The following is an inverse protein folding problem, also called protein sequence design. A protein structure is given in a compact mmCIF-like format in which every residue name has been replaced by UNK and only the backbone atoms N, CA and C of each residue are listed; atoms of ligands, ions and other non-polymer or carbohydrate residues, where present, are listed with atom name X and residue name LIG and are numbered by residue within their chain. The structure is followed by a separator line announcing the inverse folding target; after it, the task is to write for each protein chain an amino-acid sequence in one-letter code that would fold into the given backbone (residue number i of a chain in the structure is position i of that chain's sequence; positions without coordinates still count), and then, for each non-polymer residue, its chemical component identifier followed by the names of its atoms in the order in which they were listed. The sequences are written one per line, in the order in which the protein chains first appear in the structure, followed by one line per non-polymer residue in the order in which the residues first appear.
data_IF_173950867155
#
_entry.id   IF_173950867155
#
_cell.length_a   1.000
_cell.length_b   1.000
_cell.length_c   1.000
_cell.angle_alpha   90.00
_cell.angle_beta   90.00
_cell.angle_gamma   90.00
#
_symmetry.space_group_name_H-M   'P 1'
#
loop_
_entity.id
_entity.type
_entity.pdbx_description
1 polymer ?
#
# COMPACT_ATOMS: atom_id res chain seq x y z
N UNK A 1 -66.64 -82.60 -23.13
CA UNK A 1 -66.19 -81.84 -22.00
C UNK A 1 -65.16 -81.62 -22.42
N UNK A 2 -64.74 -80.03 -22.82
CA UNK A 2 -63.97 -79.42 -23.25
C UNK A 2 -63.85 -78.15 -22.26
N UNK A 3 -62.87 -78.09 -21.36
CA UNK A 3 -62.17 -77.30 -20.36
C UNK A 3 -60.82 -76.41 -20.97
N UNK A 4 -61.92 -74.99 -21.05
CA UNK A 4 -61.01 -73.82 -21.58
C UNK A 4 -60.37 -73.54 -20.52
N UNK A 5 -59.00 -73.47 -20.24
CA UNK A 5 -58.32 -72.19 -19.42
C UNK A 5 -58.10 -71.19 -19.78
N UNK A 6 -58.58 -70.17 -18.47
CA UNK A 6 -58.23 -68.73 -19.51
C UNK A 6 -56.56 -68.24 -19.69
N UNK A 7 -56.77 -67.50 -20.28
CA UNK A 7 -54.86 -67.20 -20.62
C UNK A 7 -54.82 -66.00 -19.35
N UNK A 8 -53.78 -66.83 -19.28
CA UNK A 8 -53.05 -65.38 -18.17
C UNK A 8 -52.37 -63.88 -18.82
N UNK A 9 -52.97 -63.06 -18.43
CA UNK A 9 -51.90 -61.76 -19.50
C UNK A 9 -50.32 -61.24 -19.14
N UNK A 10 -49.97 -61.51 -20.09
CA UNK A 10 -48.62 -61.06 -19.70
C UNK A 10 -48.14 -60.22 -18.97
N UNK A 11 -47.46 -59.83 -18.50
CA UNK A 11 -46.81 -58.21 -18.00
C UNK A 11 -46.53 -57.70 -18.66
N UNK A 12 -46.98 -56.26 -18.39
CA UNK A 12 -47.08 -55.25 -19.32
C UNK A 12 -45.43 -54.35 -19.18
N UNK A 13 -44.50 -54.86 -19.68
CA UNK A 13 -43.34 -54.10 -19.39
C UNK A 13 -43.40 -52.97 -19.83
N UNK A 14 -43.00 -52.01 -18.67
CA UNK A 14 -43.10 -50.54 -18.77
C UNK A 14 -42.18 -50.27 -19.66
N UNK A 15 -41.78 -49.44 -20.65
CA UNK A 15 -40.59 -48.96 -21.46
C UNK A 15 -39.63 -48.57 -20.52
N UNK A 16 -38.08 -49.37 -20.71
CA UNK A 16 -37.31 -48.29 -20.28
C UNK A 16 -37.01 -46.87 -20.37
N UNK A 17 -37.50 -45.79 -19.91
CA UNK A 17 -37.46 -44.50 -20.26
C UNK A 17 -36.13 -43.98 -19.76
N UNK A 18 -35.19 -43.55 -20.98
CA UNK A 18 -34.21 -42.86 -20.98
C UNK A 18 -34.14 -42.15 -19.90
N UNK A 19 -33.13 -41.49 -19.50
CA UNK A 19 -33.01 -40.64 -17.89
C UNK A 19 -33.61 -39.15 -18.58
N UNK A 20 -33.59 -39.20 -19.86
CA UNK A 20 -33.94 -37.43 -20.42
C UNK A 20 -34.96 -37.37 -20.67
N UNK A 21 -35.81 -38.70 -20.99
CA UNK A 21 -37.57 -39.06 -21.09
C UNK A 21 -38.25 -38.76 -19.85
N UNK A 22 -37.66 -39.36 -18.25
CA UNK A 22 -37.67 -39.55 -17.48
C UNK A 22 -38.40 -38.20 -16.72
N UNK A 23 -37.10 -37.01 -17.05
CA UNK A 23 -37.05 -35.86 -16.67
C UNK A 23 -38.21 -35.01 -17.45
N UNK A 24 -38.47 -35.03 -19.28
CA UNK A 24 -39.08 -34.52 -19.60
C UNK A 24 -40.38 -34.92 -19.17
N UNK A 25 -41.15 -35.91 -18.81
CA UNK A 25 -42.34 -36.41 -17.58
C UNK A 25 -42.75 -35.43 -16.72
N UNK A 26 -41.59 -35.46 -16.18
CA UNK A 26 -41.41 -35.07 -14.64
C UNK A 26 -42.03 -33.33 -14.84
N UNK A 27 -41.37 -32.65 -15.46
CA UNK A 27 -41.48 -31.51 -15.92
C UNK A 27 -42.53 -30.76 -16.60
N UNK A 28 -43.78 -32.09 -17.31
CA UNK A 28 -44.99 -31.66 -17.62
C UNK A 28 -45.73 -31.62 -16.53
N UNK A 29 -45.83 -32.11 -15.48
CA UNK A 29 -46.29 -31.99 -14.41
C UNK A 29 -46.13 -30.93 -13.37
N UNK A 30 -47.02 -30.28 -12.09
CA UNK A 30 -47.10 -29.43 -11.10
C UNK A 30 -45.93 -29.71 -10.68
N UNK A 31 -45.77 -30.90 -9.79
CA UNK A 31 -45.45 -31.23 -8.75
C UNK A 31 -43.48 -31.12 -9.20
N UNK A 32 -43.48 -31.59 -10.15
CA UNK A 32 -42.19 -32.09 -11.01
C UNK A 32 -41.22 -30.13 -10.97
N UNK A 33 -42.29 -29.64 -11.76
CA UNK A 33 -41.80 -28.36 -12.18
C UNK A 33 -41.47 -27.64 -10.48
N UNK A 34 -41.91 -27.78 -9.32
CA UNK A 34 -42.12 -27.00 -8.28
C UNK A 34 -40.89 -28.04 -7.61
N UNK A 35 -40.82 -29.27 -7.93
CA UNK A 35 -39.10 -29.96 -7.04
C UNK A 35 -38.05 -29.24 -8.00
N UNK A 36 -37.90 -28.90 -9.48
CA UNK A 36 -36.93 -28.52 -10.19
C UNK A 36 -36.82 -26.83 -9.67
N UNK A 37 -37.93 -26.19 -10.14
CA UNK A 37 -37.69 -25.07 -9.14
C UNK A 37 -37.21 -24.88 -8.27
N UNK A 38 -37.66 -25.47 -6.87
CA UNK A 38 -36.81 -25.31 -5.58
C UNK A 38 -35.21 -25.80 -5.70
N UNK A 39 -34.40 -26.78 -6.50
CA UNK A 39 -33.56 -27.34 -6.69
C UNK A 39 -32.67 -26.01 -7.45
N UNK A 40 -33.21 -25.64 -8.27
CA UNK A 40 -32.74 -24.72 -9.36
C UNK A 40 -32.85 -23.67 -8.91
N UNK A 41 -33.02 -22.83 -7.63
CA UNK A 41 -33.00 -21.43 -6.74
C UNK A 41 -32.11 -21.93 -5.33
N UNK A 42 -31.98 -22.85 -5.48
CA UNK A 42 -31.15 -23.74 -4.14
C UNK A 42 -29.90 -23.48 -4.86
N UNK A 43 -29.64 -23.80 -5.93
CA UNK A 43 -28.72 -24.07 -6.66
C UNK A 43 -27.93 -22.64 -7.14
N UNK A 44 -28.82 -21.99 -7.53
CA UNK A 44 -28.56 -21.06 -8.14
C UNK A 44 -28.34 -20.01 -6.63
N UNK A 45 -28.78 -19.98 -5.81
CA UNK A 45 -28.22 -19.22 -4.05
C UNK A 45 -27.18 -19.44 -3.37
N UNK A 46 -26.64 -20.99 -3.86
CA UNK A 46 -25.27 -21.36 -3.62
C UNK A 46 -24.29 -20.75 -5.11
N UNK A 47 -24.65 -20.95 -5.93
CA UNK A 47 -23.44 -20.41 -6.94
C UNK A 47 -23.74 -18.75 -7.04
N UNK A 48 -24.59 -17.85 -6.55
CA UNK A 48 -25.00 -16.46 -6.08
C UNK A 48 -23.63 -16.51 -4.65
N UNK A 49 -23.39 -17.13 -3.73
CA UNK A 49 -22.90 -17.28 -2.47
C UNK A 49 -21.50 -17.42 -2.97
N UNK A 50 -21.12 -18.33 -4.22
CA UNK A 50 -19.70 -18.68 -4.27
C UNK A 50 -18.81 -17.33 -5.36
N UNK A 51 -20.01 -17.06 -6.29
CA UNK A 51 -19.70 -15.68 -7.37
C UNK A 51 -18.99 -14.68 -5.70
N UNK A 52 -20.04 -14.11 -5.25
CA UNK A 52 -19.72 -13.56 -3.97
C UNK A 52 -18.74 -13.31 -3.36
N UNK A 53 -18.55 -14.52 -2.66
CA UNK A 53 -17.18 -14.76 -1.89
C UNK A 53 -16.23 -14.54 -2.66
N UNK A 54 -16.15 -14.97 -4.43
CA UNK A 54 -15.19 -14.70 -4.92
C UNK A 54 -14.90 -13.41 -4.98
N UNK A 55 -15.61 -12.73 -5.22
CA UNK A 55 -15.38 -11.18 -5.49
C UNK A 55 -15.08 -10.41 -3.99
N UNK A 56 -15.40 -11.28 -2.62
CA UNK A 56 -14.86 -10.75 -1.49
C UNK A 56 -13.44 -10.92 -1.51
N UNK A 57 -13.11 -12.10 -1.76
CA UNK A 57 -11.60 -12.66 -1.86
C UNK A 57 -10.76 -11.41 -2.85
N UNK A 58 -10.75 -11.40 -3.89
CA UNK A 58 -10.05 -10.53 -4.72
C UNK A 58 -10.02 -9.22 -3.93
N UNK A 59 -10.62 -9.01 -4.05
CA UNK A 59 -10.70 -7.36 -2.80
C UNK A 59 -10.77 -7.18 -1.74
N UNK A 60 -10.31 -8.47 -0.55
CA UNK A 60 -9.97 -8.52 -0.17
C UNK A 60 -8.13 -8.61 0.02
N UNK A 61 -7.89 -9.95 -1.13
CA UNK A 61 -6.65 -9.78 -1.18
C UNK A 61 -5.82 -8.73 -2.12
N UNK A 62 -6.61 -7.77 -2.63
CA UNK A 62 -5.98 -6.30 -2.79
C UNK A 62 -6.21 -5.34 -1.69
N UNK A 63 -6.61 -5.09 -0.77
CA UNK A 63 -6.45 -4.79 0.57
C UNK A 63 -5.38 -4.81 1.11
N UNK A 64 -5.12 -6.30 1.52
CA UNK A 64 -4.05 -7.24 1.85
C UNK A 64 -3.00 -6.81 0.97
N UNK A 65 -2.54 -7.14 0.19
CA UNK A 65 -1.15 -6.59 -0.54
C UNK A 65 -1.06 -5.23 -0.75
N UNK A 66 -1.80 -4.20 -1.09
CA UNK A 66 -1.33 -3.15 -1.13
C UNK A 66 -0.85 -2.87 0.84
N UNK A 67 -2.37 -2.67 1.19
CA UNK A 67 -1.94 -2.32 2.83
C UNK A 67 -1.08 -2.86 3.79
N UNK A 68 -0.69 -4.31 3.79
CA UNK A 68 -0.02 -4.78 4.54
C UNK A 68 1.56 -5.45 4.20
N UNK A 69 1.48 -5.90 2.82
CA UNK A 69 2.13 -6.22 2.38
C UNK A 69 3.91 -5.58 1.89
N UNK A 70 3.00 -4.90 0.98
CA UNK A 70 3.91 -4.03 -0.55
C UNK A 70 3.88 -2.20 0.43
N UNK A 71 3.18 -1.72 0.84
CA UNK A 71 3.76 -0.62 0.78
C UNK A 71 4.35 -0.74 2.29
N UNK A 72 4.69 -1.72 3.77
CA UNK A 72 5.46 -1.43 4.20
C UNK A 72 6.63 -2.09 3.92
N UNK A 73 6.71 -2.22 2.91
CA UNK A 73 7.72 -3.06 2.23
C UNK A 73 8.73 -1.69 1.62
N UNK A 74 8.12 -1.10 1.08
CA UNK A 74 8.81 0.24 0.71
C UNK A 74 8.89 1.52 1.80
N UNK A 75 8.49 1.44 2.51
CA UNK A 75 8.61 2.40 3.63
C UNK A 75 9.66 1.71 4.34
N UNK A 76 9.71 0.31 4.57
CA UNK A 76 11.12 0.16 5.43
C UNK A 76 12.39 0.05 3.78
N UNK A 77 12.52 -0.06 3.21
CA UNK A 77 13.36 0.16 2.12
C UNK A 77 13.72 2.10 2.09
N UNK A 78 12.98 2.79 1.99
CA UNK A 78 13.08 4.29 2.13
C UNK A 78 14.09 5.08 3.77
N UNK A 79 13.35 4.06 4.34
CA UNK A 79 14.28 4.09 6.02
C UNK A 79 14.98 3.80 6.19
N UNK A 80 15.77 2.78 5.34
CA UNK A 80 16.97 2.03 5.41
C UNK A 80 18.15 3.10 4.84
N UNK A 81 17.50 3.56 3.51
CA UNK A 81 17.99 4.73 2.90
C UNK A 81 18.22 6.17 3.28
N UNK A 82 16.87 6.41 3.95
CA UNK A 82 17.71 7.71 4.92
C UNK A 82 18.59 7.75 5.60
N UNK A 83 18.26 6.53 6.92
CA UNK A 83 19.06 6.35 7.66
C UNK A 83 20.54 6.03 7.33
N UNK A 84 20.85 5.53 6.15
CA UNK A 84 22.31 5.15 5.71
C UNK A 84 22.81 6.69 5.28
N UNK A 85 22.06 7.29 4.22
CA UNK A 85 22.43 8.76 4.55
C UNK A 85 23.18 9.49 5.55
N UNK A 86 21.90 9.55 7.30
CA UNK A 86 21.86 10.17 8.48
C UNK A 86 23.44 9.56 8.64
N UNK A 87 23.56 8.54 8.40
CA UNK A 87 25.04 7.75 8.90
C UNK A 87 26.65 8.64 8.23
N UNK A 88 25.81 8.57 7.07
CA UNK A 88 26.92 9.32 6.12
C UNK A 88 26.89 10.17 6.86
N UNK A 89 25.94 11.16 6.50
CA UNK A 89 26.50 12.69 7.41
C UNK A 89 26.92 12.85 8.70
N UNK A 90 26.58 11.82 9.48
CA UNK A 90 27.15 12.04 10.96
C UNK A 90 28.48 11.05 11.19
N UNK A 91 29.16 10.89 9.97
CA UNK A 91 30.56 9.86 9.73
C UNK A 91 31.33 10.62 9.43
N UNK A 92 30.98 11.71 8.37
CA UNK A 92 31.83 13.19 8.14
C UNK A 92 31.99 14.36 8.88
N UNK A 93 30.46 14.46 9.61
CA UNK A 93 30.60 15.51 10.85
C UNK A 93 31.40 15.15 12.08
N UNK A 94 31.86 13.98 12.25
CA UNK A 94 32.85 13.59 13.44
C UNK A 94 34.22 14.01 12.89
N UNK A 95 34.78 13.66 11.57
CA UNK A 95 35.38 14.26 11.47
C UNK A 95 36.49 15.47 10.94
N UNK A 96 35.21 16.22 10.87
CA UNK A 96 34.85 18.15 10.30
C UNK A 96 35.18 18.39 11.85
N UNK A 97 34.56 17.93 12.75
CA UNK A 97 33.96 18.67 14.10
C UNK A 97 35.63 18.76 14.74
N UNK A 98 36.54 17.52 13.96
CA UNK A 98 37.50 17.04 15.09
C UNK A 98 37.05 16.39 16.43
N UNK A 99 36.00 15.62 16.48
CA UNK A 99 34.78 14.94 17.79
C UNK A 99 36.29 14.40 18.35
N UNK A 100 35.93 14.30 20.09
CA UNK A 100 36.04 12.86 20.67
C UNK A 100 35.66 11.48 20.31
N UNK A 101 36.20 10.54 20.41
CA UNK A 101 35.90 9.12 20.01
C UNK A 101 34.38 8.43 20.78
N UNK A 102 33.67 9.85 21.86
CA UNK A 102 32.35 9.50 22.62
C UNK A 102 31.85 10.80 21.68
N UNK A 103 32.16 11.47 20.92
CA UNK A 103 31.20 12.82 20.50
C UNK A 103 29.95 12.52 19.63
N UNK A 104 28.97 13.07 19.94
CA UNK A 104 27.57 13.24 19.25
C UNK A 104 27.05 12.76 17.90
N UNK A 105 28.56 13.05 17.19
CA UNK A 105 28.36 12.45 15.56
C UNK A 105 28.48 10.83 15.55
N UNK A 106 29.54 10.76 16.24
CA UNK A 106 30.46 9.04 16.12
C UNK A 106 28.84 8.32 17.48
N UNK A 107 28.78 9.29 17.90
CA UNK A 107 27.39 8.30 18.53
C UNK A 107 26.39 8.03 17.82
N UNK A 108 25.64 9.12 17.43
CA UNK A 108 24.53 9.14 16.05
C UNK A 108 25.29 7.75 15.08
N UNK A 109 26.18 8.26 14.57
CA UNK A 109 26.43 7.11 13.31
C UNK A 109 26.45 5.69 14.18
N UNK A 110 26.99 5.06 14.86
CA UNK A 110 26.92 3.98 14.84
C UNK A 110 25.41 4.00 15.64
N UNK A 111 24.46 4.23 16.35
CA UNK A 111 23.24 4.04 16.46
C UNK A 111 22.38 3.63 15.52
N UNK A 112 22.53 4.55 13.87
CA UNK A 112 22.05 4.63 12.98
C UNK A 112 22.54 3.65 12.23
N UNK A 113 23.71 2.92 12.19
CA UNK A 113 24.17 1.68 11.46
C UNK A 113 23.65 1.09 12.25
N UNK A 114 23.08 0.73 13.62
CA UNK A 114 22.89 -0.32 13.89
C UNK A 114 20.94 -0.42 13.78
N UNK A 115 20.55 0.60 13.42
CA UNK A 115 19.18 0.68 13.02
C UNK A 115 19.01 0.28 11.35
N UNK A 116 20.02 0.61 10.73
CA UNK A 116 20.56 0.16 9.19
C UNK A 116 20.28 -1.27 9.13
N UNK A 117 20.84 -2.11 10.22
CA UNK A 117 21.08 -3.57 10.02
C UNK A 117 19.52 -4.18 10.81
N UNK A 118 19.19 -3.54 11.52
CA UNK A 118 17.59 -4.14 11.86
C UNK A 118 16.81 -3.87 11.08
N UNK A 119 16.73 -2.85 10.17
CA UNK A 119 15.92 -2.75 9.39
C UNK A 119 15.99 -3.35 7.92
N UNK A 120 17.59 -3.51 7.38
CA UNK A 120 17.82 -4.70 6.66
C UNK A 120 17.14 -6.47 6.58
N UNK A 121 17.17 -6.65 8.11
CA UNK A 121 16.92 -7.95 8.47
C UNK A 121 15.35 -7.85 8.16
N UNK A 122 14.71 -6.73 8.46
CA UNK A 122 13.11 -6.73 8.08
C UNK A 122 12.89 -6.72 6.32
N UNK A 123 13.93 -6.21 6.05
CA UNK A 123 13.21 -5.96 4.52
C UNK A 123 13.44 -7.48 4.04
N UNK A 124 14.53 -8.06 4.26
CA UNK A 124 15.25 -9.12 3.80
C UNK A 124 14.30 -10.37 4.11
N UNK A 125 13.43 -10.43 5.48
CA UNK A 125 12.33 -11.36 5.87
C UNK A 125 11.26 -10.73 4.78
N UNK A 126 11.28 -9.63 4.08
CA UNK A 126 9.82 -9.01 3.59
C UNK A 126 9.77 -9.21 1.97
N UNK A 127 10.58 -10.18 1.54
CA UNK A 127 10.87 -10.26 -0.06
C UNK A 127 9.92 -11.08 -0.26
N UNK A 128 8.95 -10.40 -1.61
CA UNK A 128 8.13 -10.39 -2.22
C UNK A 128 7.77 -11.16 -3.91
N UNK A 129 9.03 -9.70 -4.00
CA UNK A 129 9.22 -10.08 -5.54
C UNK A 129 10.61 -10.52 -6.58
N UNK A 130 11.26 -11.80 -5.53
CA UNK A 130 12.15 -12.06 -5.50
C UNK A 130 13.66 -11.85 -5.75
N UNK A 131 13.90 -11.86 -6.96
CA UNK A 131 15.54 -11.16 -6.91
C UNK A 131 15.87 -9.95 -7.22
N UNK A 132 15.03 -9.60 -7.87
CA UNK A 132 14.67 -7.92 -7.92
C UNK A 132 14.97 -7.39 -6.40
N UNK A 133 14.66 -7.91 -5.03
CA UNK A 133 14.37 -6.99 -3.75
C UNK A 133 16.05 -7.93 -3.30
N UNK A 134 15.84 -9.14 -3.45
CA UNK A 134 17.56 -9.94 -3.09
C UNK A 134 18.35 -9.37 -3.37
N UNK A 135 18.51 -8.93 -4.73
CA UNK A 135 19.91 -8.29 -5.26
C UNK A 135 19.95 -6.99 -4.08
N UNK A 136 19.59 -5.57 -4.58
CA UNK A 136 19.78 -4.85 -3.71
C UNK A 136 20.32 -5.10 -2.39
N UNK A 137 19.25 -5.44 -1.93
CA UNK A 137 19.45 -6.09 0.11
C UNK A 137 20.83 -7.14 0.09
N UNK A 138 21.27 -7.91 -0.59
CA UNK A 138 22.73 -8.44 -0.43
C UNK A 138 24.04 -7.36 -0.65
N UNK A 139 23.41 -6.77 -1.99
CA UNK A 139 24.50 -5.39 -2.01
C UNK A 139 24.68 -4.84 -1.36
N UNK A 140 23.46 -4.50 -0.57
CA UNK A 140 23.90 -3.42 0.98
C UNK A 140 24.94 -4.30 1.78
N UNK A 141 24.32 -4.89 2.00
CA UNK A 141 24.73 -5.69 3.31
C UNK A 141 26.28 -6.84 3.17
N UNK A 142 26.38 -6.68 1.95
CA UNK A 142 27.97 -6.98 1.53
C UNK A 142 28.83 -5.53 1.66
N UNK A 143 28.36 -4.83 1.38
CA UNK A 143 29.02 -3.33 0.65
C UNK A 143 29.15 -2.62 1.99
N UNK A 144 28.00 -3.25 3.13
CA UNK A 144 28.43 -2.13 4.18
C UNK A 144 29.07 -2.53 5.54
N UNK A 145 29.64 -3.44 5.12
CA UNK A 145 30.69 -4.11 6.20
C UNK A 145 32.28 -3.49 5.48
N UNK A 146 32.21 -3.45 4.29
CA UNK A 146 33.36 -2.38 3.32
C UNK A 146 33.52 -1.44 4.11
N UNK A 147 32.10 -0.76 4.12
CA UNK A 147 32.19 1.00 4.32
C UNK A 147 32.58 1.10 5.96
N UNK A 148 32.32 0.25 6.76
CA UNK A 148 32.55 0.49 8.21
C UNK A 148 33.58 0.74 8.36
N UNK A 149 34.36 -1.00 7.44
CA UNK A 149 36.02 -0.56 7.56
C UNK A 149 36.99 0.36 7.17
N UNK A 150 36.15 1.12 5.96
CA UNK A 150 36.73 2.14 5.51
C UNK A 150 36.95 3.53 6.39
N UNK A 151 35.52 3.35 7.17
CA UNK A 151 35.37 4.66 8.21
C UNK A 151 36.43 4.04 9.47
N UNK A 152 36.39 2.82 9.99
CA UNK A 152 37.12 2.92 11.15
C UNK A 152 38.52 2.61 10.59
N UNK A 153 39.45 2.58 9.24
CA UNK A 153 40.49 3.09 9.04
C UNK A 153 40.44 4.26 9.00
N UNK A 154 39.49 5.21 8.47
CA UNK A 154 39.67 6.90 8.31
C UNK A 154 39.74 7.00 10.21
N UNK A 155 39.18 6.42 10.94
CA UNK A 155 39.23 6.53 12.17
C UNK A 155 40.32 6.76 12.97
N UNK A 156 41.23 5.25 12.83
CA UNK A 156 43.16 4.80 13.24
C UNK A 156 43.75 5.98 12.45
N UNK A 157 43.22 6.87 11.30
CA UNK A 157 44.45 7.41 10.20
C UNK A 157 44.08 8.90 10.88
N UNK A 158 42.86 9.54 11.69
CA UNK A 158 42.53 10.33 12.23
C UNK A 158 43.93 11.56 12.32
N UNK A 159 44.96 11.22 13.11
CA UNK A 159 45.84 12.06 13.34
C UNK A 159 47.00 12.50 12.09
N UNK A 160 46.74 11.73 11.00
CA UNK A 160 47.54 11.10 9.62
C UNK A 160 46.31 11.64 8.26
N UNK A 161 46.61 11.02 7.07
CA UNK A 161 46.08 11.27 6.42
C UNK A 161 44.87 10.26 6.28
N UNK A 162 43.27 10.62 6.78
CA UNK A 162 42.19 9.44 6.89
C UNK A 162 41.61 10.39 5.47
N UNK A 163 41.83 10.93 4.73
CA UNK A 163 40.67 11.80 3.94
C UNK A 163 40.72 10.74 2.86
N UNK A 164 41.89 10.00 2.32
CA UNK A 164 41.71 8.84 1.26
C UNK A 164 40.73 7.65 1.93
N UNK A 165 40.69 7.36 2.77
CA UNK A 165 39.74 6.27 3.40
C UNK A 165 38.34 6.88 2.99
N UNK A 166 38.35 8.13 3.78
CA UNK A 166 36.90 9.11 4.16
C UNK A 166 35.97 8.98 2.46
N UNK A 167 36.91 9.00 1.81
CA UNK A 167 36.61 9.79 0.03
C UNK A 167 36.81 8.18 -0.46
N UNK A 168 36.77 7.27 0.52
CA UNK A 168 36.81 5.93 -0.11
C UNK A 168 35.52 5.46 0.22
N UNK A 169 35.16 5.32 1.31
CA UNK A 169 33.53 5.47 2.04
C UNK A 169 32.42 5.97 1.16
N UNK A 170 32.94 7.22 1.17
CA UNK A 170 32.24 8.43 0.63
C UNK A 170 31.58 7.48 -1.08
N UNK A 171 32.84 7.09 -1.63
CA UNK A 171 32.35 6.75 -3.31
C UNK A 171 31.56 5.55 -2.93
N UNK A 172 31.95 4.50 -1.87
CA UNK A 172 31.13 3.39 -1.66
C UNK A 172 29.62 3.24 -1.30
N UNK A 173 29.33 3.88 -0.30
CA UNK A 173 28.32 5.04 0.19
C UNK A 173 27.26 5.00 -1.08
N UNK A 174 27.67 5.87 -2.05
CA UNK A 174 27.22 6.60 -3.01
C UNK A 174 26.52 6.10 -4.10
N UNK A 175 27.72 5.04 -4.47
CA UNK A 175 27.96 4.53 -5.94
C UNK A 175 27.52 3.18 -5.91
N UNK A 176 27.50 2.60 -4.43
CA UNK A 176 27.12 1.27 -4.24
C UNK A 176 25.84 0.93 -3.34
N UNK A 177 25.83 1.44 -1.97
CA UNK A 177 24.73 1.36 -0.80
C UNK A 177 23.57 2.00 -1.38
N UNK A 178 23.90 3.51 -1.25
CA UNK A 178 22.54 4.44 -1.70
C UNK A 178 22.07 3.93 -3.38
N UNK A 179 22.76 3.82 -4.04
CA UNK A 179 22.31 3.46 -5.33
C UNK A 179 21.27 1.89 -5.24
N UNK A 180 22.08 0.36 -4.42
CA UNK A 180 21.27 -0.08 -4.17
C UNK A 180 19.77 -0.47 -3.72
N UNK A 181 19.92 0.74 -2.45
CA UNK A 181 19.18 1.23 -1.53
C UNK A 181 17.41 1.59 -2.56
N UNK A 182 18.23 2.65 -3.51
CA UNK A 182 16.78 3.32 -4.21
C UNK A 182 16.93 2.15 -5.43
N UNK A 183 17.39 1.15 -5.86
CA UNK A 183 17.23 -0.22 -6.75
C UNK A 183 15.67 -0.75 -5.81
N UNK A 184 16.04 -1.24 -4.77
CA UNK A 184 15.00 -1.89 -3.82
C UNK A 184 13.64 -0.67 -3.69
N UNK A 185 13.79 0.47 -3.53
CA UNK A 185 12.68 1.47 -3.51
C UNK A 185 11.94 1.46 -4.93
N UNK A 186 12.84 1.38 -6.05
CA UNK A 186 12.05 0.85 -7.46
C UNK A 186 11.22 -0.15 -7.08
N UNK A 187 12.03 -1.18 -7.39
CA UNK A 187 11.05 -2.37 -7.89
C UNK A 187 10.12 -2.30 -6.78
N UNK A 188 9.94 -2.37 -5.57
CA UNK A 188 8.63 -2.28 -4.67
C UNK A 188 7.92 -1.30 -4.84
N UNK A 189 8.50 0.34 -5.42
CA UNK A 189 7.25 0.80 -6.20
C UNK A 189 6.64 0.56 -7.39
N UNK A 190 7.59 -0.08 -8.66
CA UNK A 190 7.32 -0.22 -9.50
C UNK A 190 5.89 -1.70 -9.46
N UNK A 191 6.56 -2.67 -9.16
CA UNK A 191 5.21 -3.55 -8.28
C UNK A 191 3.70 -3.60 -7.84
N UNK A 192 4.20 -1.83 -6.88
CA UNK A 192 2.98 -2.07 -5.87
C UNK A 192 1.85 -0.75 -7.01
N UNK A 193 2.58 -0.51 -7.99
CA UNK A 193 1.90 0.59 -9.11
C UNK A 193 1.12 -0.29 -10.07
N UNK A 194 1.88 -1.55 -10.79
CA UNK A 194 1.66 -2.39 -11.41
C UNK A 194 0.45 -3.35 -10.76
N UNK A 195 0.42 -3.34 -9.52
CA UNK A 195 -0.67 -4.34 -8.86
C UNK A 195 -1.74 -3.46 -8.39
N UNK A 196 -1.69 -2.21 -8.38
CA UNK A 196 -3.01 -1.09 -8.28
C UNK A 196 -3.67 -1.10 -9.16
N UNK A 197 -2.62 -0.62 -10.71
CA UNK A 197 -3.22 -0.58 -11.84
C UNK A 197 -4.12 -1.28 -12.77
N UNK A 198 -3.86 -2.76 -12.34
CA UNK A 198 -4.22 -4.18 -12.66
C UNK A 198 -5.50 -4.39 -11.73
N UNK A 199 -5.37 -3.69 -10.37
CA UNK A 199 -7.11 -4.56 -9.37
C UNK A 199 -7.90 -3.41 -9.73
N UNK A 200 -7.23 -1.83 -10.19
CA UNK A 200 -8.43 -0.87 -10.87
C UNK A 200 -8.91 -1.01 -12.09
N UNK A 201 -8.05 -1.72 -12.67
CA UNK A 201 -8.93 -1.73 -14.18
C UNK A 201 -9.88 -2.95 -14.13
N UNK A 202 -9.70 -4.10 -13.46
CA UNK A 202 -10.09 -5.33 -13.49
C UNK A 202 -11.20 -5.20 -12.36
N UNK A 203 -11.43 -4.52 -11.41
CA UNK A 203 -12.56 -4.47 -10.43
C UNK A 203 -13.68 -4.61 -10.94
N UNK A 204 -13.93 -3.70 -11.76
CA UNK A 204 -15.68 -3.92 -12.59
C UNK A 204 -15.96 -5.48 -13.12
N UNK A 205 -14.54 -5.98 -13.49
CA UNK A 205 -14.67 -7.55 -14.36
C UNK A 205 -15.03 -8.42 -13.29
N UNK A 206 -14.28 -8.43 -12.28
CA UNK A 206 -14.25 -8.75 -10.63
C UNK A 206 -15.44 -9.26 -10.14
N UNK A 207 -16.78 -7.93 -9.98
CA UNK A 207 -17.53 -8.01 -9.07
C UNK A 207 -18.89 -8.24 -10.17
N UNK A 208 -18.63 -8.18 -11.72
CA UNK A 208 -20.06 -8.60 -12.68
C UNK A 208 -20.27 -9.96 -12.18
N UNK A 209 -19.63 -11.04 -12.06
CA UNK A 209 -20.24 -12.36 -12.09
C UNK A 209 -20.95 -12.92 -10.80
N UNK A 210 -20.68 -11.57 -9.33
CA UNK A 210 -21.46 -11.94 -8.26
C UNK A 210 -22.98 -10.94 -8.63
N UNK A 211 -22.86 -10.04 -9.15
CA UNK A 211 -24.03 -9.45 -10.02
C UNK A 211 -24.83 -10.24 -10.86
N UNK A 212 -24.30 -10.93 -11.40
CA UNK A 212 -25.24 -12.16 -12.70
C UNK A 212 -25.59 -13.23 -12.00
N UNK A 213 -25.01 -13.65 -10.92
CA UNK A 213 -25.25 -14.46 -9.99
C UNK A 213 -26.61 -14.16 -9.49
N UNK A 214 -26.45 -12.68 -8.75
CA UNK A 214 -28.03 -12.57 -8.14
C UNK A 214 -29.10 -11.71 -9.48
N UNK A 215 -28.60 -11.58 -10.22
CA UNK A 215 -30.18 -11.77 -10.93
C UNK A 215 -30.01 -13.02 -11.72
N UNK A 216 -29.36 -13.99 -11.71
CA UNK A 216 -30.06 -15.22 -12.04
C UNK A 216 -31.02 -16.10 -11.31
N UNK A 217 -30.56 -15.64 -9.39
CA UNK A 217 -31.34 -16.13 -8.43
C UNK A 217 -32.42 -15.71 -8.41
N UNK A 218 -32.49 -13.86 -8.41
CA UNK A 218 -33.63 -13.20 -8.63
C UNK A 218 -34.81 -13.70 -9.40
N UNK A 219 -34.20 -13.17 -10.74
CA UNK A 219 -35.42 -14.32 -12.24
C UNK A 219 -35.88 -15.60 -11.85
N UNK A 220 -34.92 -16.85 -10.90
CA UNK A 220 -35.88 -17.97 -10.56
C UNK A 220 -36.75 -17.86 -9.39
N UNK A 221 -36.29 -16.97 -8.49
CA UNK A 221 -37.29 -16.75 -7.35
C UNK A 221 -38.77 -15.87 -8.45
N UNK A 222 -38.50 -15.06 -8.55
CA UNK A 222 -39.41 -14.22 -8.82
C UNK A 222 -40.26 -14.95 -9.94
N UNK A 223 -39.83 -15.61 -10.75
CA UNK A 223 -40.43 -16.51 -11.65
C UNK A 223 -41.04 -17.58 -11.34
N UNK A 224 -40.61 -18.43 -10.16
CA UNK A 224 -41.19 -19.05 -9.55
C UNK A 224 -42.60 -18.82 -8.15
N UNK A 225 -42.37 -17.65 -7.78
CA UNK A 225 -43.43 -16.73 -7.32
C UNK A 225 -44.76 -16.67 -8.21
N UNK A 226 -44.11 -16.27 -9.61
CA UNK A 226 -45.12 -15.95 -10.95
C UNK A 226 -45.85 -17.16 -11.05
N UNK A 227 -45.37 -18.56 -11.13
CA UNK A 227 -46.07 -19.75 -10.99
C UNK A 227 -46.63 -20.40 -10.45
N UNK A 228 -46.74 -19.86 -9.20
CA UNK A 228 -47.29 -20.51 -7.74
C UNK A 228 -48.67 -19.67 -7.68
N UNK A 229 -48.53 -18.28 -7.91
CA UNK A 229 -49.62 -17.20 -8.45
C UNK A 229 -50.32 -17.79 -8.79
N UNK A 230 -50.35 -18.20 -10.55
CA UNK A 230 -51.12 -18.01 -11.38
C UNK A 230 -52.09 -19.78 -10.67
N UNK A 231 -51.21 -20.43 -10.41
CA UNK A 231 -51.60 -21.89 -10.39
C UNK A 231 -52.50 -22.44 -9.25
N UNK A 232 -52.03 -21.52 -8.08
CA UNK A 232 -52.56 -21.29 -6.46
C UNK A 232 -53.30 -20.30 -6.22
N UNK A 233 -53.90 -19.46 -7.25
CA UNK A 233 -55.10 -18.21 -6.79
C UNK A 233 -54.74 -17.60 -5.77
N UNK A 234 -53.41 -17.30 -5.13
CA UNK A 234 -52.81 -17.10 -4.07
C UNK A 234 -52.23 -15.93 -4.34
N UNK A 235 -51.90 -14.56 -4.04
CA UNK A 235 -50.66 -14.01 -4.81
C UNK A 235 -49.80 -14.11 -4.64
N UNK A 236 -49.14 -13.87 -3.65
CA UNK A 236 -47.59 -14.34 -2.83
C UNK A 236 -48.04 -15.87 -2.07
N UNK A 237 -46.46 -15.72 -2.16
CA UNK A 237 -45.71 -17.18 -1.38
C UNK A 237 -44.83 -16.41 -0.37
N UNK A 238 -45.22 -16.48 1.24
CA UNK A 238 -44.08 -15.67 2.06
C UNK A 238 -43.02 -16.03 1.96
N UNK A 239 -42.62 -17.33 1.74
CA UNK A 239 -41.29 -17.92 2.07
C UNK A 239 -40.07 -17.22 0.41
N UNK A 240 -41.18 -17.18 -0.18
CA UNK A 240 -40.07 -17.06 -1.88
C UNK A 240 -40.22 -15.42 -1.59
N UNK A 241 -41.09 -14.32 -1.01
CA UNK A 241 -41.25 -12.94 -0.64
C UNK A 241 -40.02 -12.72 0.42
N UNK A 242 -39.63 -13.58 1.36
CA UNK A 242 -38.74 -13.12 2.42
C UNK A 242 -36.86 -13.44 1.62
N UNK A 243 -37.13 -14.44 0.67
CA UNK A 243 -36.23 -14.91 -0.14
C UNK A 243 -35.61 -13.89 -1.26
N UNK A 244 -36.38 -13.17 -1.57
CA UNK A 244 -36.30 -11.92 -2.79
C UNK A 244 -35.91 -10.56 -1.94
N UNK A 245 -36.89 -10.62 -1.06
CA UNK A 245 -36.30 -9.14 0.06
C UNK A 245 -34.78 -9.41 0.60
N UNK A 246 -34.64 -10.42 1.29
CA UNK A 246 -33.46 -10.87 1.60
C UNK A 246 -32.25 -10.70 0.91
N UNK A 247 -32.66 -11.00 -0.37
CA UNK A 247 -31.93 -11.12 -1.88
C UNK A 247 -30.91 -9.56 -2.24
N UNK A 248 -32.46 -9.08 -2.25
CA UNK A 248 -32.10 -7.20 -2.22
C UNK A 248 -31.39 -6.40 -1.38
N UNK A 249 -31.76 -7.08 -0.22
CA UNK A 249 -31.02 -6.40 0.98
C UNK A 249 -29.80 -6.51 0.57
N UNK A 250 -29.41 -7.75 0.91
CA UNK A 250 -27.71 -8.24 0.18
C UNK A 250 -26.99 -7.78 -0.82
N UNK A 251 -27.79 -7.25 -1.95
CA UNK A 251 -27.02 -6.90 -2.99
C UNK A 251 -27.18 -5.30 -2.81
N UNK A 252 -28.21 -4.45 -2.02
CA UNK A 252 -28.38 -2.88 -1.95
C UNK A 252 -27.09 -2.98 -0.93
N UNK A 253 -26.68 -3.54 -0.11
CA UNK A 253 -25.47 -3.76 0.95
C UNK A 253 -24.44 -4.10 0.23
N UNK A 254 -23.87 -4.89 -0.72
CA UNK A 254 -23.04 -5.39 -1.43
C UNK A 254 -22.53 -3.85 -2.30
N UNK A 255 -23.56 -3.10 -3.05
CA UNK A 255 -23.47 -2.08 -3.82
C UNK A 255 -23.12 -0.75 -2.95
N UNK A 256 -23.21 -1.04 -1.45
CA UNK A 256 -22.93 0.19 -0.85
C UNK A 256 -21.64 0.21 -0.23
N UNK A 257 -21.05 -1.73 -0.06
CA UNK A 257 -19.54 -1.59 0.38
C UNK A 257 -18.56 -1.54 -0.34
N UNK A 258 -18.60 -2.21 -1.56
CA UNK A 258 -17.52 -2.41 -2.28
C UNK A 258 -17.11 -1.46 -2.69
N UNK A 259 -17.73 -0.46 -3.47
CA UNK A 259 -17.08 1.26 -4.09
C UNK A 259 -16.77 1.77 -2.61
N UNK A 260 -17.13 1.76 -1.21
CA UNK A 260 -16.12 2.50 -0.23
C UNK A 260 -14.90 1.46 0.24
N UNK A 261 -14.83 0.16 0.30
CA UNK A 261 -13.62 -0.35 -0.06
C UNK A 261 -12.87 0.33 -1.18
N UNK A 262 -13.01 0.06 -2.03
CA UNK A 262 -12.36 0.71 -3.62
C UNK A 262 -11.95 1.89 -2.85
N UNK A 263 -12.70 2.85 -2.77
CA UNK A 263 -12.24 4.53 -2.30
C UNK A 263 -11.51 4.53 -1.20
N UNK A 264 -11.34 3.63 -0.34
CA UNK A 264 -10.33 3.56 0.95
C UNK A 264 -9.21 3.05 0.48
N UNK A 265 -9.12 2.74 -0.60
CA UNK A 265 -7.56 1.73 -1.16
C UNK A 265 -7.44 2.99 -2.11
N UNK A 266 -8.20 3.45 -2.88
CA UNK A 266 -7.93 4.84 -3.47
C UNK A 266 -7.05 5.84 -2.84
N UNK A 267 -7.79 6.46 -1.60
CA UNK A 267 -7.15 7.33 -0.53
C UNK A 267 -5.90 6.57 0.16
N UNK A 268 -5.71 5.52 0.31
CA UNK A 268 -4.26 4.85 1.46
C UNK A 268 -4.09 5.13 -0.18
N UNK A 269 -3.24 4.58 -1.12
CA UNK A 269 -2.72 4.74 -1.96
C UNK A 269 -2.29 5.91 -2.74
N UNK A 270 -3.74 6.52 -3.13
CA UNK A 270 -3.27 7.81 -4.33
C UNK A 270 -2.93 9.06 -2.85
N UNK A 271 -3.59 9.40 -1.81
CA UNK A 271 -3.46 10.47 -1.50
C UNK A 271 -2.95 10.66 -0.45
N UNK A 272 -2.69 9.51 0.58
CA UNK A 272 -1.58 8.69 1.63
C UNK A 272 -0.28 8.05 1.28
N UNK A 273 -0.60 7.03 0.43
CA UNK A 273 1.32 6.29 0.40
C UNK A 273 2.00 7.42 -0.67
N UNK A 274 1.25 8.53 -1.33
CA UNK A 274 2.15 8.89 -2.43
C UNK A 274 2.98 10.04 -2.12
N UNK A 275 2.10 10.70 -1.14
CA UNK A 275 2.78 11.51 -0.23
C UNK A 275 3.64 11.28 1.19
N UNK A 276 3.53 9.76 1.73
CA UNK A 276 4.62 9.47 2.30
C UNK A 276 6.00 8.76 2.09
N UNK A 277 5.85 8.61 0.27
CA UNK A 277 6.54 7.98 -0.19
C UNK A 277 7.86 9.03 -0.72
N UNK A 278 7.25 10.32 -1.25
CA UNK A 278 7.63 11.44 -1.36
C UNK A 278 8.49 12.17 -0.39
N UNK A 279 7.73 12.01 1.37
CA UNK A 279 8.56 12.49 1.96
C UNK A 279 9.62 11.71 2.38
N UNK A 280 9.47 10.80 2.17
CA UNK A 280 10.58 9.78 2.56
C UNK A 280 12.20 10.02 1.69
N UNK A 281 11.49 9.85 0.33
CA UNK A 281 12.88 10.32 -0.45
C UNK A 281 13.37 11.79 -0.25
N UNK A 282 12.12 12.92 0.04
CA UNK A 282 13.08 14.10 0.41
C UNK A 282 13.55 14.01 1.99
N UNK A 283 13.89 13.33 2.54
CA UNK A 283 14.31 12.86 3.92
C UNK A 283 15.90 12.33 3.42
N UNK A 284 15.71 10.93 3.11
CA UNK A 284 16.59 10.34 2.70
C UNK A 284 17.86 11.24 1.04
N UNK A 285 17.30 12.25 0.66
CA UNK A 285 17.96 13.28 0.23
C UNK A 285 18.62 13.81 0.78
N UNK A 286 17.91 14.83 1.59
CA UNK A 286 18.12 15.85 2.48
C UNK A 286 19.66 15.53 3.35
N UNK A 287 18.96 14.57 3.98
CA UNK A 287 20.37 13.56 5.11
C UNK A 287 21.57 14.03 4.01
N UNK A 288 21.62 13.41 2.51
CA UNK A 288 22.56 13.09 1.16
C UNK A 288 22.99 14.25 0.79
N UNK A 289 22.19 15.52 0.96
CA UNK A 289 22.74 17.27 0.88
C UNK A 289 22.98 17.74 2.28
N UNK A 290 23.19 17.16 3.82
CA UNK A 290 23.98 17.71 4.57
C UNK A 290 25.04 16.85 4.43
N UNK A 291 25.45 15.68 4.04
CA UNK A 291 26.43 15.53 4.06
C UNK A 291 27.59 16.39 3.09
N UNK A 292 26.97 16.62 1.90
CA UNK A 292 27.70 17.05 1.06
C UNK A 292 27.96 18.63 1.42
N UNK A 293 27.16 19.70 2.62
CA UNK A 293 27.63 20.44 2.67
C UNK A 293 28.59 20.42 4.21
N UNK A 294 29.20 19.31 4.73
CA UNK A 294 29.84 18.94 5.69
C UNK A 294 31.15 18.81 4.72
N UNK A 295 30.99 17.50 3.40
CA UNK A 295 32.13 17.40 3.07
C UNK A 295 32.76 18.46 2.27
N UNK A 296 31.74 20.06 1.61
CA UNK A 296 32.32 20.78 1.22
C UNK A 296 33.58 21.84 1.99
N UNK A 297 33.22 21.77 3.08
CA UNK A 297 34.17 22.25 4.17
C UNK A 297 35.49 21.47 4.87
N UNK A 298 35.01 19.97 4.77
CA UNK A 298 36.28 18.87 5.05
C UNK A 298 37.08 19.17 3.78
N UNK A 299 36.73 19.59 2.68
CA UNK A 299 37.66 19.96 1.56
C UNK A 299 38.02 21.08 1.72
N UNK A 300 38.57 22.09 2.30
CA UNK A 300 39.03 23.59 2.81
C UNK A 300 39.83 23.76 2.26
N UNK A 301 40.26 24.71 1.14
CA UNK A 301 41.53 24.95 0.55
C UNK A 301 41.87 23.98 -1.09
N UNK A 302 40.39 23.52 -1.52
CA UNK A 302 40.68 22.36 -2.66
C UNK A 302 39.35 23.09 -3.59
N UNK A 303 39.56 24.23 -3.81
CA UNK A 303 38.29 24.44 -5.06
C UNK A 303 38.04 23.43 -5.98
N UNK A 304 38.69 22.67 -6.61
CA UNK A 304 38.29 21.27 -7.56
C UNK A 304 37.06 20.86 -6.77
N UNK A 305 37.11 20.41 -5.46
CA UNK A 305 36.48 19.57 -4.41
C UNK A 305 35.49 19.86 -4.19
N UNK A 306 35.61 21.21 -3.73
CA UNK A 306 34.61 21.70 -3.21
C UNK A 306 33.44 22.31 -4.18
N UNK A 307 34.09 22.25 -5.28
CA UNK A 307 32.95 22.69 -6.53
C UNK A 307 32.25 21.46 -6.90
N UNK A 308 32.85 20.52 -7.05
CA UNK A 308 32.06 19.33 -7.12
C UNK A 308 30.94 19.35 -5.85
N UNK A 309 31.11 19.05 -4.46
CA UNK A 309 30.49 18.76 -3.24
C UNK A 309 29.13 20.30 -3.54
N UNK A 310 29.79 21.26 -3.72
CA UNK A 310 28.43 22.74 -3.83
C UNK A 310 27.44 22.02 -4.92
N UNK A 311 28.11 21.56 -6.11
CA UNK A 311 27.42 20.97 -7.48
C UNK A 311 26.21 19.45 -6.64
N UNK A 312 26.97 18.86 -6.01
CA UNK A 312 25.87 17.88 -5.62
C UNK A 312 25.03 18.18 -4.40
N UNK A 313 25.15 19.01 -3.93
CA UNK A 313 24.08 20.00 -2.74
C UNK A 313 23.19 20.26 -3.65
N UNK A 314 23.50 21.45 -4.53
CA UNK A 314 22.01 22.21 -5.07
C UNK A 314 21.32 21.03 -6.15
N UNK A 315 22.07 19.88 -6.56
CA UNK A 315 20.94 18.88 -7.53
C UNK A 315 20.33 18.24 -6.94
N UNK A 316 20.91 18.10 -5.36
CA UNK A 316 19.56 17.56 -4.92
C UNK A 316 19.08 18.27 -3.80
N UNK A 317 19.55 19.62 -3.61
CA UNK A 317 18.20 20.77 -2.87
C UNK A 317 17.14 21.15 -4.44
N UNK A 318 17.33 20.70 -5.69
CA UNK A 318 16.76 20.96 -6.50
C UNK A 318 15.77 19.52 -6.64
N UNK A 319 15.87 18.33 -5.99
CA UNK A 319 15.18 17.54 -6.33
C UNK A 319 14.25 17.54 -5.36
N UNK A 320 14.85 18.15 -3.83
CA UNK A 320 13.84 17.92 -2.76
C UNK A 320 12.84 19.93 -3.23
N UNK A 321 13.75 20.94 -3.61
CA UNK A 321 12.23 21.72 -3.45
C UNK A 321 12.46 23.08 -4.91
N UNK A 322 13.11 22.48 -6.07
CA UNK A 322 13.39 23.34 -7.01
C UNK A 322 14.45 24.33 -6.85
N UNK A 323 15.36 24.25 -5.74
CA UNK A 323 16.34 24.82 -5.75
C UNK A 323 16.23 26.23 -5.13
N UNK A 324 15.64 26.59 -4.74
CA UNK A 324 15.07 28.70 -4.41
C UNK A 324 14.18 28.24 -3.63
N UNK A 325 14.88 28.89 -2.08
CA UNK A 325 13.66 28.70 -0.57
C UNK A 325 12.93 29.54 -0.78
N UNK A 326 13.09 30.90 -1.08
CA UNK A 326 11.93 31.64 -0.92
C UNK A 326 10.54 32.23 -2.20
N UNK A 327 11.14 31.48 -3.58
CA UNK A 327 10.09 31.07 -4.19
C UNK A 327 9.59 29.51 -4.07
N UNK A 328 9.82 28.58 -3.12
CA UNK A 328 9.28 27.61 -2.94
C UNK A 328 8.08 28.34 -1.66
N UNK A 329 8.52 29.00 -0.79
CA UNK A 329 7.70 29.68 -0.06
C UNK A 329 6.43 30.39 -0.61
N UNK A 330 6.76 30.98 -1.18
CA UNK A 330 5.72 31.66 -2.25
C UNK A 330 4.69 31.22 -2.90
N UNK A 331 5.59 30.08 -3.51
CA UNK A 331 4.41 29.27 -4.33
C UNK A 331 3.83 28.26 -3.30
N UNK A 332 3.95 27.92 -2.02
CA UNK A 332 3.30 27.14 -1.14
C UNK A 332 2.51 27.85 -0.47
N UNK A 333 2.68 29.37 -0.40
CA UNK A 333 1.68 30.20 0.40
C UNK A 333 0.10 30.11 -0.62
N UNK A 334 0.90 30.63 -2.09
CA UNK A 334 -0.26 31.06 -2.86
C UNK A 334 -0.79 29.77 -3.52
N UNK A 335 -0.57 28.32 -3.39
CA UNK A 335 -1.10 26.99 -3.27
C UNK A 335 -0.62 27.08 -4.91
N UNK A 336 0.73 27.62 -5.46
CA UNK A 336 1.02 27.18 -6.90
C UNK A 336 2.15 25.95 -6.67
N UNK A 337 1.72 25.08 -7.59
CA UNK A 337 2.52 23.74 -7.88
C UNK A 337 4.36 24.31 -8.46
N UNK A 338 4.90 23.61 -7.50
CA UNK A 338 6.57 23.28 -7.37
C UNK A 338 7.10 22.07 -7.87
N UNK A 339 8.30 22.42 -8.56
CA UNK A 339 9.07 20.85 -8.60
C UNK A 339 9.54 20.31 -7.44
N UNK A 340 9.93 19.03 -7.52
CA UNK A 340 10.19 18.56 -6.32
C UNK A 340 9.25 17.10 -5.14
N UNK A 341 10.36 16.51 -4.27
CA UNK A 341 9.09 15.49 -3.39
C UNK A 341 8.64 16.75 -2.45
N UNK A 342 9.00 17.76 -1.92
CA UNK A 342 8.27 18.88 -0.94
C UNK A 342 7.25 19.54 -2.00
N UNK A 343 7.21 19.81 -3.02
CA UNK A 343 6.19 20.30 -4.41
C UNK A 343 5.11 19.28 -4.23
N UNK A 344 5.80 17.81 -4.92
CA UNK A 344 4.64 16.51 -4.70
C UNK A 344 4.11 16.77 -3.57
N UNK A 345 4.53 16.53 -1.97
CA UNK A 345 3.98 16.69 -1.24
C UNK A 345 2.58 17.57 -0.89
N UNK A 346 2.83 18.94 -1.43
CA UNK A 346 2.05 19.91 -1.54
C UNK A 346 1.04 20.22 -2.54
N UNK A 347 1.24 19.40 -3.59
CA UNK A 347 0.27 18.81 -4.27
C UNK A 347 -0.88 17.58 -3.85
N UNK A 348 -0.50 17.31 -3.24
CA UNK A 348 -0.98 15.92 -2.61
C UNK A 348 -1.99 16.54 -1.45
N UNK A 349 -1.63 17.33 -0.49
CA UNK A 349 -2.51 17.76 0.32
C UNK A 349 -4.04 17.23 0.56
N UNK A 350 -4.54 16.83 1.52
CA UNK A 350 -6.05 15.66 1.40
C UNK A 350 -6.37 15.99 2.83
N UNK A 351 -5.17 15.57 3.68
CA UNK A 351 -5.84 14.98 5.27
C UNK A 351 -5.85 16.86 6.55
N UNK A 352 -6.58 16.61 7.60
CA UNK A 352 -6.63 17.48 8.41
C UNK A 352 -5.35 17.52 9.00
N UNK A 353 -4.82 18.65 8.90
CA UNK A 353 -3.39 19.10 9.62
C UNK A 353 -1.89 19.01 8.73
N UNK A 354 -2.48 18.26 7.70
CA UNK A 354 -1.02 17.94 7.16
C UNK A 354 -0.64 18.98 6.62
N UNK A 355 -1.10 20.66 5.77
CA UNK A 355 -0.82 21.61 5.19
C UNK A 355 -0.22 21.78 5.95
N UNK A 356 -0.76 22.28 7.46
CA UNK A 356 0.08 22.90 8.36
C UNK A 356 1.62 22.12 9.03
N UNK A 357 1.59 21.09 8.75
CA UNK A 357 3.00 20.21 9.02
C UNK A 357 3.68 20.20 7.63
N UNK A 358 3.54 20.31 6.38
CA UNK A 358 4.31 20.47 5.37
C UNK A 358 4.34 21.74 5.44
N UNK A 359 3.59 22.70 5.85
CA UNK A 359 3.91 24.43 5.49
C UNK A 359 5.51 24.36 6.54
N UNK A 360 5.17 23.66 7.71
CA UNK A 360 6.35 23.84 8.66
C UNK A 360 7.95 23.46 8.35
N UNK A 361 7.88 21.70 7.29
CA UNK A 361 9.01 21.51 6.70
C UNK A 361 9.34 22.61 6.04
N UNK A 362 8.85 23.12 5.21
CA UNK A 362 9.20 23.99 4.03
C UNK A 362 9.91 25.03 4.33
N UNK A 363 9.12 25.20 5.46
CA UNK A 363 9.26 26.69 6.33
C UNK A 363 11.15 26.45 7.61
N UNK A 364 11.30 24.82 7.51
CA UNK A 364 12.53 24.55 8.36
C UNK A 364 13.55 24.40 7.19
N UNK A 365 13.14 23.63 5.95
CA UNK A 365 14.02 23.60 5.07
C UNK A 365 14.97 25.02 4.35
N UNK A 366 13.36 25.44 4.30
CA UNK A 366 14.32 27.37 3.46
C UNK A 366 14.90 28.03 4.73
N UNK A 367 14.82 27.72 6.43
CA UNK A 367 15.91 27.92 7.43
C UNK A 367 17.10 27.57 6.94
N UNK A 368 17.21 25.99 6.68
CA UNK A 368 18.63 25.22 6.62
C UNK A 368 19.15 25.84 5.24
N UNK A 369 18.58 25.93 4.04
CA UNK A 369 19.36 26.52 3.17
C UNK A 369 20.06 28.32 3.23
N UNK A 370 19.50 28.60 3.89
CA UNK A 370 19.79 29.94 4.24
C UNK A 370 20.93 30.23 5.07
N UNK A 371 21.04 29.24 6.33
CA UNK A 371 22.44 28.93 6.79
C UNK A 371 23.28 28.00 5.97
N UNK A 372 22.89 27.60 5.33
CA UNK A 372 24.02 27.46 3.87
C UNK A 372 24.54 27.95 3.09
N UNK A 373 24.12 29.36 2.60
CA UNK A 373 24.44 30.21 1.62
C UNK A 373 25.00 30.85 2.53
N UNK A 374 25.13 31.49 3.83
CA UNK A 374 25.98 32.39 5.06
C UNK A 374 26.97 31.27 4.90
N UNK A 375 27.11 29.72 5.36
CA UNK A 375 28.50 28.72 5.40
C UNK A 375 29.24 29.45 4.16
N UNK A 376 28.82 29.23 2.88
CA UNK A 376 29.33 29.05 1.68
C UNK A 376 30.23 30.82 1.71
N UNK A 377 29.07 31.77 2.10
CA UNK A 377 30.02 33.18 1.99
C UNK A 377 31.03 33.55 2.93
N UNK A 378 30.81 32.90 4.25
CA UNK A 378 32.28 32.49 5.23
C UNK A 378 33.01 32.15 4.68
N UNK A 379 33.00 30.72 4.22
CA UNK A 379 34.63 30.21 3.53
C UNK A 379 34.86 30.79 2.34
N UNK A 380 33.74 31.66 1.22
CA UNK A 380 34.31 32.36 0.07
C UNK A 380 35.42 33.64 0.63
N UNK A 381 34.82 34.19 2.03
CA UNK A 381 35.19 35.46 2.45
C UNK A 381 36.69 35.06 3.61
N UNK A 382 37.01 33.67 3.38
CA UNK A 382 38.00 33.24 3.83
C UNK A 382 37.90 33.41 5.56
N UNK A 383 36.90 32.78 5.95
CA UNK A 383 36.38 32.61 7.57
C UNK A 383 36.25 31.35 7.63
N UNK A 384 36.81 30.64 7.50
CA UNK A 384 36.64 29.17 7.56
C UNK A 384 36.40 28.56 9.16
N UNK A 385 36.92 29.53 9.76
CA UNK A 385 36.33 28.94 11.38
C UNK A 385 35.39 29.26 11.92
N UNK A 386 34.68 30.20 11.32
CA UNK A 386 33.49 30.53 11.20
C UNK A 386 32.34 30.15 10.28
N UNK A 387 32.81 29.39 9.43
CA UNK A 387 31.86 29.19 8.51
C UNK A 387 31.64 27.50 9.35
N UNK A 388 33.16 26.43 9.76
CA UNK A 388 32.90 25.46 10.38
C UNK A 388 31.86 25.43 11.77
N UNK A 389 31.88 26.81 12.39
CA UNK A 389 31.36 26.91 13.63
C UNK A 389 29.75 26.60 13.34
N UNK A 390 29.61 27.65 12.48
CA UNK A 390 28.34 27.48 11.71
C UNK A 390 27.47 26.27 11.60
N UNK A 391 28.74 25.48 10.84
CA UNK A 391 28.02 24.32 10.44
C UNK A 391 27.69 23.19 11.20
N UNK A 392 29.16 23.07 11.86
CA UNK A 392 29.02 21.88 13.14
C UNK A 392 28.30 22.23 14.38
N UNK A 393 27.48 23.29 14.60
CA UNK A 393 26.51 24.04 15.73
C UNK A 393 25.58 23.66 15.95
N UNK A 394 25.11 23.35 17.17
CA UNK A 394 23.73 22.60 17.55
C UNK A 394 22.68 23.76 18.43
N UNK A 395 23.06 24.97 17.87
CA UNK A 395 22.41 26.31 18.79
C UNK A 395 21.47 26.53 17.44
N UNK A 396 20.47 27.44 18.21
CA UNK A 396 19.43 27.82 17.08
C UNK A 396 19.75 28.84 16.20
N UNK A 397 19.77 29.02 15.59
CA UNK A 397 20.82 29.21 14.01
C UNK A 397 21.78 28.73 13.27
N UNK A 398 22.51 27.84 14.23
CA UNK A 398 23.13 26.94 13.26
C UNK A 398 22.28 25.52 12.60
N UNK A 399 23.64 25.28 11.51
CA UNK A 399 23.12 24.18 10.64
C UNK A 399 22.67 23.11 10.86
N UNK A 400 23.58 22.13 12.11
CA UNK A 400 22.90 21.09 12.13
C UNK A 400 21.67 21.20 13.30
N UNK A 401 21.53 22.17 13.82
CA UNK A 401 19.81 22.83 14.88
C UNK A 401 19.39 22.67 13.29
N UNK A 402 19.00 23.67 12.29
CA UNK A 402 17.85 23.83 11.50
C UNK A 402 17.96 22.71 10.74
N UNK A 403 18.48 21.69 10.47
CA UNK A 403 18.46 20.74 9.89
C UNK A 403 17.40 19.73 11.04
N UNK A 404 18.01 19.47 12.20
CA UNK A 404 17.24 18.70 12.83
C UNK A 404 15.68 19.32 13.04
N UNK A 405 15.52 20.58 12.69
CA UNK A 405 14.74 21.41 12.81
C UNK A 405 13.62 20.81 11.21
N UNK A 406 14.37 20.88 10.56
CA UNK A 406 13.49 20.10 9.65
C UNK A 406 13.47 18.47 9.23
N UNK A 407 14.04 17.90 9.80
CA UNK A 407 13.92 16.64 10.11
C UNK A 407 12.76 16.46 10.95
N UNK A 408 12.70 16.66 12.06
CA UNK A 408 11.56 17.08 12.94
C UNK A 408 9.86 17.14 12.79
N UNK A 409 10.13 17.89 11.54
CA UNK A 409 8.43 19.17 11.10
C UNK A 409 8.59 18.05 9.67
N UNK A 410 9.17 17.36 8.78
CA UNK A 410 9.32 16.07 7.87
C UNK A 410 8.38 15.15 8.28
N UNK A 411 9.35 14.64 10.13
CA UNK A 411 8.33 13.45 10.42
C UNK A 411 7.02 13.64 11.07
N UNK A 412 6.86 15.27 11.41
CA UNK A 412 5.33 15.00 11.48
C UNK A 412 4.02 15.37 9.93
N UNK A 413 4.54 15.83 9.36
CA UNK A 413 4.09 15.06 7.92
C UNK A 413 4.01 14.18 7.74
N UNK A 414 4.91 13.47 7.56
CA UNK A 414 4.78 11.76 7.19
C UNK A 414 3.80 11.47 8.28
N UNK A 415 3.83 11.42 9.56
CA UNK A 415 3.00 10.89 10.93
C UNK A 415 1.49 10.85 10.43
N UNK A 416 1.07 12.27 9.67
CA UNK A 416 -0.29 12.84 9.51
C UNK A 416 -0.53 11.93 8.35
N UNK A 417 0.33 11.62 7.41
CA UNK A 417 -0.20 10.57 6.04
C UNK A 417 0.11 9.58 6.39
N UNK A 418 0.84 8.74 7.23
CA UNK A 418 1.26 7.18 8.40
C UNK A 418 -0.34 6.98 8.46
N UNK A 419 -0.50 8.09 9.54
CA UNK A 419 -2.49 7.77 10.30
C UNK A 419 -3.53 7.88 9.59
N UNK A 420 -3.04 8.35 8.36
CA UNK A 420 -4.19 8.82 7.21
C UNK A 420 -4.54 7.09 5.92
N UNK A 421 -3.05 6.75 5.99
CA UNK A 421 -3.25 5.15 5.16
C UNK A 421 -3.61 4.36 6.25
N UNK A 422 -3.08 4.12 7.46
CA UNK A 422 -3.31 2.89 8.50
C UNK A 422 -4.87 2.70 8.72
N UNK A 423 -5.53 4.18 8.88
CA UNK A 423 -7.05 4.22 8.88
C UNK A 423 -7.48 4.12 7.77
N UNK A 424 -7.43 4.36 6.82
CA UNK A 424 -8.38 3.50 5.53
C UNK A 424 -7.88 2.35 4.89
N UNK A 425 -6.66 2.00 5.34
CA UNK A 425 -6.47 0.13 5.27
C UNK A 425 -7.67 -0.58 6.53
N UNK A 426 -7.34 -0.32 7.72
CA UNK A 426 -8.13 -0.78 8.41
C UNK A 426 -9.53 -0.33 8.42
N UNK A 427 -9.67 0.95 7.48
CA UNK A 427 -11.51 0.86 7.36
C UNK A 427 -12.18 -0.24 6.39
N UNK A 428 -11.22 0.02 5.54
CA UNK A 428 -11.52 -1.12 4.16
C UNK A 428 -11.37 -2.26 4.82
N UNK A 429 -10.91 -3.21 5.87
CA UNK A 429 -10.67 -4.37 6.85
C UNK A 429 -12.14 -4.59 7.45
N UNK A 430 -12.43 -3.65 8.35
CA UNK A 430 -13.39 -3.83 9.04
C UNK A 430 -14.88 -3.90 7.92
N UNK A 431 -15.23 -3.05 6.84
CA UNK A 431 -16.15 -3.25 5.70
C UNK A 431 -16.13 -4.94 5.39
N UNK A 432 -14.66 -5.59 4.74
CA UNK A 432 -14.90 -6.53 4.10
C UNK A 432 -15.42 -7.34 5.01
N UNK A 433 -15.15 -7.57 6.57
CA UNK A 433 -15.22 -8.61 7.65
C UNK A 433 -16.81 -8.38 8.05
N UNK A 434 -17.69 -7.37 8.11
CA UNK A 434 -19.19 -7.68 8.34
C UNK A 434 -20.05 -7.83 6.48
N UNK A 435 -18.90 -7.73 5.58
CA UNK A 435 -19.65 -8.26 4.38
C UNK A 435 -20.14 -9.72 4.53
N UNK A 436 -18.84 -10.65 4.79
CA UNK A 436 -18.75 -11.97 5.24
C UNK A 436 -19.71 -12.39 6.01
N UNK A 437 -20.19 -12.29 7.11
CA UNK A 437 -20.90 -12.66 7.64
C UNK A 437 -22.66 -12.18 6.88
N UNK A 438 -22.41 -11.22 6.50
CA UNK A 438 -23.58 -10.94 6.31
C UNK A 438 -24.18 -11.78 5.13
N UNK A 439 -23.13 -11.88 4.30
CA UNK A 439 -23.10 -13.03 2.91
C UNK A 439 -23.95 -14.34 3.25
N UNK A 440 -22.98 -14.79 4.55
CA UNK A 440 -23.09 -16.19 5.28
C UNK A 440 -25.01 -16.15 5.30
N UNK A 441 -25.02 -15.12 6.27
CA UNK A 441 -26.49 -15.58 6.98
C UNK A 441 -27.75 -14.77 5.64
N UNK A 442 -27.31 -14.47 4.61
CA UNK A 442 -27.77 -14.22 3.22
C UNK A 442 -28.41 -15.35 2.79
N UNK A 443 -27.18 -16.40 2.51
CA UNK A 443 -27.59 -17.19 2.01
C UNK A 443 -28.38 -18.96 2.95
N UNK A 444 -28.11 -18.80 4.02
CA UNK A 444 -28.58 -19.29 4.97
C UNK A 444 -30.39 -19.28 4.89
N UNK A 445 -30.76 -17.85 5.33
CA UNK A 445 -31.87 -17.23 5.41
C UNK A 445 -32.72 -17.61 4.11
N UNK A 446 -32.14 -17.50 2.73
CA UNK A 446 -32.72 -18.02 1.80
C UNK A 446 -32.95 -19.13 1.05
N UNK A 447 -32.49 -20.51 2.07
CA UNK A 447 -32.52 -21.58 1.33
C UNK A 447 -33.26 -22.09 2.30
N UNK A 448 -33.28 -21.44 3.77
CA UNK A 448 -34.12 -21.92 4.44
C UNK A 448 -35.77 -21.40 4.01
N UNK A 449 -35.55 -19.89 3.31
CA UNK A 449 -37.00 -19.58 2.94
C UNK A 449 -37.58 -20.46 1.78
N UNK A 450 -37.01 -20.88 0.76
CA UNK A 450 -37.40 -21.75 -0.26
C UNK A 450 -37.86 -22.68 0.23
N UNK A 451 -37.11 -23.33 1.11
CA UNK A 451 -37.64 -24.58 1.43
C UNK A 451 -38.70 -24.48 2.14
N UNK A 452 -38.81 -23.58 3.01
CA UNK A 452 -39.97 -23.66 4.02
C UNK A 452 -41.15 -23.17 2.98
N UNK A 453 -40.56 -22.32 2.28
CA UNK A 453 -42.27 -21.48 1.39
C UNK A 453 -42.70 -22.91 0.39
N UNK A 454 -41.44 -23.30 -0.10
CA UNK A 454 -42.56 -24.91 -1.33
C UNK A 454 -42.99 -25.99 -0.59
N UNK A 455 -41.86 -26.12 0.61
CA UNK A 455 -42.65 -27.34 1.29
C UNK A 455 -44.05 -27.74 1.24
N UNK A 456 -45.21 -26.87 1.74
CA UNK A 456 -46.37 -27.25 1.78
C UNK A 456 -47.03 -26.82 0.52
N UNK A 457 -46.48 -26.60 -0.62
CA UNK A 457 -47.23 -26.78 -1.89
C UNK A 457 -46.88 -28.09 -2.02
N UNK A 458 -45.86 -28.66 -2.14
CA UNK A 458 -45.29 -30.28 -2.57
C UNK A 458 -46.04 -31.52 -1.81
N UNK A 459 -46.28 -30.87 -0.75
CA UNK A 459 -47.06 -31.69 0.67
C UNK A 459 -48.44 -32.30 -0.41
N UNK A 460 -49.46 -30.59 -0.40
CA UNK A 460 -50.55 -31.05 -1.66
C UNK A 460 -51.11 -31.61 -2.37
N UNK A 461 -49.73 -32.55 -3.27
CA UNK A 461 -49.67 -33.29 -4.45
C UNK A 461 -49.10 -34.44 -4.03
N UNK A 462 -48.89 -34.68 -2.21
CA UNK A 462 -48.42 -36.23 -1.76
C UNK A 462 -50.18 -36.83 -1.78
N UNK A 463 -50.73 -37.60 -2.49
CA UNK A 463 -51.76 -38.47 -1.81
C UNK A 463 -51.44 -39.58 -3.27
#
# INVERSE_FOLDING_TARGET
MSSTQPAVAKPVTQPNLSLQEKWSQQLKTVPGRLKFSRAAAIAAALLFAVLAYVSYIDLREAVQTIGRDTVPSIIAAEKVRATLADANANAVNFFLANEADDGPSWSAYRREMDEVQDNLIVAAQNITYGDEERQPIRTMMMQLAAYERLIGQARAHRQGDFHSDLDAAEQLMRDKILTAASALDKANFDHLTATYTAHRASFSGKVAPAIAGGVLLFVLLFSTQLFLAQRTRRTLNPGLVIATAVLIVCALYAVSIFPKVENSLVTAKEDAFDSIHALWRARATAFDANADESFYLLDHGNDGKQAVWTKKFYDKTTLLSAGDPDRMLVYAQQGKRFNGYLGDELANITFPGEKEAAMQTMRAWACYLDIDQQIRHLEASGKYKEALALNVGTQPGDSNWAFAQFDDALGKTLDVNQHAFDNEIAHAFDLLSHFVYALIATVVVIIAAIVIGIKPRLDEYRF
#
